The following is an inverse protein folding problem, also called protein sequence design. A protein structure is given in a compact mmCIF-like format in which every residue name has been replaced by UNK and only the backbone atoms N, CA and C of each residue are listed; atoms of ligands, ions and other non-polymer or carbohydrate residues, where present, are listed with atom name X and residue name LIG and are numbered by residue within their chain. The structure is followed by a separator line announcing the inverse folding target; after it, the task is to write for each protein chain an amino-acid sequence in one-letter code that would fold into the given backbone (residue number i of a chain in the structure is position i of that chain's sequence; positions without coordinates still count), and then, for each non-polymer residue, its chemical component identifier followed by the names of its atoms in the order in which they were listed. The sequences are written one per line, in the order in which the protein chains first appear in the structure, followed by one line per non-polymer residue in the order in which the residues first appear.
data_IF_684617938725
#
_entry.id   IF_684617938725
#
_cell.length_a   1.000
_cell.length_b   1.000
_cell.length_c   1.000
_cell.angle_alpha   90.00
_cell.angle_beta   90.00
_cell.angle_gamma   90.00
#
_symmetry.space_group_name_H-M   'P 1'
#
loop_
_entity.id
_entity.type
_entity.pdbx_description
1 polymer ?
#
# COMPACT_ATOMS: atom_id res chain seq x y z
N UNK A 1 -11.40 -11.60 -20.47
CA UNK A 1 -11.24 -11.00 -19.65
C UNK A 1 -10.28 -10.92 -19.25
N UNK A 2 -9.42 -9.93 -18.98
CA UNK A 2 -7.88 -10.75 -18.21
C UNK A 2 -8.62 -11.28 -17.13
N UNK A 3 -7.64 -11.91 -16.50
CA UNK A 3 -7.69 -12.57 -14.89
C UNK A 3 -7.14 -11.02 -14.01
N UNK A 4 -7.61 -11.11 -13.06
CA UNK A 4 -7.63 -9.91 -11.64
C UNK A 4 -6.18 -10.51 -11.30
N UNK A 5 -5.42 -8.88 -11.22
CA UNK A 5 -3.82 -9.35 -11.10
C UNK A 5 -3.63 -9.95 -9.72
N UNK A 6 -3.02 -10.60 -9.45
CA UNK A 6 -2.44 -11.14 -8.26
C UNK A 6 -1.80 -10.38 -7.02
N UNK A 7 -2.09 -9.99 -5.87
CA UNK A 7 -1.38 -9.13 -4.68
C UNK A 7 0.71 -8.66 -5.20
N UNK A 8 0.94 -9.62 -5.43
CA UNK A 8 1.94 -9.78 -6.03
C UNK A 8 2.18 -9.00 -6.96
N UNK A 9 1.50 -9.56 -8.21
CA UNK A 9 1.98 -8.22 -9.72
C UNK A 9 1.45 -7.09 -9.47
N UNK A 10 0.51 -6.46 -8.32
CA UNK A 10 -0.09 -5.58 -7.80
C UNK A 10 1.16 -4.50 -6.86
N UNK A 11 1.70 -5.38 -6.32
CA UNK A 11 2.75 -4.75 -5.89
C UNK A 11 4.06 -4.52 -6.37
N UNK A 12 4.53 -5.67 -7.72
CA UNK A 12 5.39 -5.39 -8.87
C UNK A 12 5.04 -4.53 -9.59
N UNK A 13 4.22 -4.06 -9.99
CA UNK A 13 3.50 -2.84 -10.69
C UNK A 13 3.66 -1.44 -10.37
N UNK A 14 4.37 -1.20 -8.72
CA UNK A 14 4.95 -0.16 -8.35
C UNK A 14 6.10 0.18 -7.63
N UNK A 15 6.84 1.10 -8.06
CA UNK A 15 7.90 1.46 -7.03
C UNK A 15 7.69 1.75 -5.43
N UNK A 16 6.72 2.65 -5.41
CA UNK A 16 6.11 3.33 -4.38
C UNK A 16 4.39 3.20 -4.39
N UNK A 17 4.01 2.76 -3.55
CA UNK A 17 2.45 3.04 -3.12
C UNK A 17 2.29 3.80 -1.82
N UNK A 18 1.44 5.29 -2.60
CA UNK A 18 1.47 6.34 -1.96
C UNK A 18 0.35 6.08 -0.95
N UNK A 19 -0.13 6.00 0.27
CA UNK A 19 -0.48 5.78 1.75
C UNK A 19 -1.71 7.29 2.25
N UNK A 20 -2.54 6.95 1.39
CA UNK A 20 -3.70 8.13 1.17
C UNK A 20 -4.40 7.97 2.51
N UNK A 21 -4.80 9.29 2.87
CA UNK A 21 -5.09 9.98 3.66
C UNK A 21 -6.32 10.84 2.92
N UNK A 22 -7.90 11.30 2.87
CA UNK A 22 -8.98 12.00 2.70
C UNK A 22 -9.25 12.84 3.75
N UNK A 23 -8.92 14.11 3.78
CA UNK A 23 -9.67 14.80 4.67
C UNK A 23 -11.43 15.70 3.61
N UNK A 24 -10.95 16.25 2.75
CA UNK A 24 -11.96 16.75 1.69
C UNK A 24 -12.68 15.43 0.69
N UNK A 25 -13.65 15.04 0.52
CA UNK A 25 -13.57 13.85 -0.22
C UNK A 25 -13.88 14.75 -2.18
N UNK A 26 -14.11 15.93 -2.30
CA UNK A 26 -13.25 16.40 -3.50
C UNK A 26 -12.09 16.51 -3.99
N UNK A 27 -11.39 16.44 -3.21
CA UNK A 27 -9.89 16.51 -3.63
C UNK A 27 -9.69 14.21 -4.22
N UNK A 28 -10.46 13.58 -3.74
CA UNK A 28 -10.27 12.07 -4.14
C UNK A 28 -9.89 12.17 -5.76
N UNK A 29 -10.88 12.48 -6.34
CA UNK A 29 -11.03 11.97 -7.76
C UNK A 29 -9.48 12.77 -8.45
N UNK A 30 -9.38 14.18 -8.28
CA UNK A 30 -8.41 14.81 -9.09
C UNK A 30 -6.84 14.47 -8.23
N UNK A 31 -6.74 13.98 -6.84
CA UNK A 31 -5.24 13.63 -6.85
C UNK A 31 -5.12 11.90 -7.17
N UNK A 32 -6.00 11.03 -7.71
CA UNK A 32 -5.70 10.04 -8.07
C UNK A 32 -5.51 10.47 -9.64
N UNK A 33 -6.27 10.92 -10.13
CA UNK A 33 -5.35 11.05 -11.27
C UNK A 33 -4.39 11.67 -11.67
N UNK A 34 -3.91 12.60 -10.44
CA UNK A 34 -2.41 13.55 -10.66
C UNK A 34 -1.42 12.72 -10.37
N UNK A 35 -1.84 11.57 -9.17
CA UNK A 35 -0.74 10.67 -9.35
C UNK A 35 -1.24 9.42 -10.54
N UNK A 36 -1.47 9.09 -10.81
CA UNK A 36 -2.09 8.27 -12.43
C UNK A 36 -1.34 8.86 -13.46
N UNK A 37 -1.57 10.27 -13.82
CA UNK A 37 -0.48 10.96 -14.83
C UNK A 37 0.76 10.88 -14.56
N UNK A 38 1.72 10.84 -13.39
CA UNK A 38 2.86 10.83 -13.02
C UNK A 38 3.39 9.06 -12.89
N UNK A 39 2.60 7.72 -13.26
CA UNK A 39 2.80 7.11 -13.37
C UNK A 39 2.69 6.02 -11.94
N UNK A 40 2.04 6.47 -11.12
CA UNK A 40 1.78 5.98 -9.64
C UNK A 40 0.36 5.16 -9.97
N UNK A 41 -0.09 4.28 -10.14
CA UNK A 41 -1.24 3.68 -10.46
C UNK A 41 -1.74 2.81 -9.49
N UNK A 42 -0.78 2.15 -8.33
CA UNK A 42 -1.46 1.66 -7.11
C UNK A 42 -1.30 2.50 -6.39
N UNK A 43 -2.88 2.64 -5.32
CA UNK A 43 -3.22 3.67 -4.67
C UNK A 43 -3.56 3.01 -3.15
N UNK A 44 -2.87 3.23 -2.53
CA UNK A 44 -3.49 2.78 -0.91
C UNK A 44 -4.52 3.73 -0.09
N UNK A 45 -5.50 3.72 0.14
CA UNK A 45 -6.36 5.08 0.44
C UNK A 45 -6.79 4.47 1.14
N UNK A 46 -6.39 5.33 3.16
CA UNK A 46 -6.62 4.87 4.14
C UNK A 46 -8.48 4.98 4.99
N UNK A 47 -8.79 4.01 5.72
CA UNK A 47 -9.79 4.53 6.42
C UNK A 47 -9.43 5.40 7.80
N UNK A 48 -8.55 6.15 7.92
CA UNK A 48 -8.30 6.66 8.83
C UNK A 48 -8.86 8.31 9.20
N UNK A 49 -10.26 8.53 8.65
CA UNK A 49 -11.01 9.36 7.67
C UNK A 49 -12.38 9.11 7.47
N UNK A 50 -13.46 9.18 8.20
CA UNK A 50 -14.81 9.19 7.76
C UNK A 50 -14.93 9.09 6.18
N UNK A 51 -13.89 9.77 5.31
CA UNK A 51 -14.37 10.31 3.58
C UNK A 51 -13.80 8.84 3.45
N UNK A 52 -13.08 7.97 3.43
CA UNK A 52 -12.04 6.34 3.07
C UNK A 52 -12.72 5.75 2.25
N UNK A 53 -13.75 5.49 2.89
CA UNK A 53 -15.10 4.35 1.56
C UNK A 53 -15.15 5.30 0.59
N UNK A 54 -15.87 6.52 0.67
CA UNK A 54 -16.19 7.50 -0.66
C UNK A 54 -15.10 7.74 -1.29
N UNK A 55 -14.05 8.10 -1.03
CA UNK A 55 -12.90 8.03 -1.83
C UNK A 55 -12.02 6.48 -2.43
N UNK A 56 -12.42 5.61 -1.79
CA UNK A 56 -12.00 4.18 -2.75
C UNK A 56 -12.93 4.85 -3.88
N UNK A 57 -14.21 4.46 -3.72
CA UNK A 57 -15.57 4.33 -4.35
C UNK A 57 -15.11 5.28 -5.62
N UNK A 58 -14.79 6.61 -5.85
CA UNK A 58 -14.61 7.55 -6.41
C UNK A 58 -13.20 7.43 -7.13
N UNK A 59 -12.06 7.23 -6.83
CA UNK A 59 -11.01 6.58 -6.88
C UNK A 59 -11.10 5.57 -7.83
N UNK A 60 -11.63 4.40 -7.96
CA UNK A 60 -11.84 3.46 -8.24
C UNK A 60 -12.10 3.50 -10.06
N UNK A 61 -13.07 4.69 -10.22
CA UNK A 61 -13.43 5.00 -10.91
C UNK A 61 -12.30 5.62 -12.27
N UNK A 62 -11.44 6.03 -11.67
CA UNK A 62 -10.09 6.28 -12.36
C UNK A 62 -9.77 5.96 -13.43
N UNK A 63 -9.39 5.98 -14.65
CA UNK A 63 -8.76 5.36 -15.52
C UNK A 63 -7.28 4.92 -15.18
N UNK A 64 -6.96 4.32 -15.03
CA UNK A 64 -5.63 3.09 -14.84
C UNK A 64 -5.32 3.18 -13.02
N UNK A 65 -6.49 3.90 -12.94
CA UNK A 65 -5.74 3.59 -11.02
C UNK A 65 -6.23 2.13 -10.33
N UNK A 66 -5.41 1.40 -9.74
CA UNK A 66 -5.67 0.32 -8.49
C UNK A 66 -5.75 0.75 -7.26
N UNK A 67 -7.29 0.78 -6.99
CA UNK A 67 -7.17 1.24 -5.41
C UNK A 67 -7.06 -0.20 -4.56
N UNK A 68 -6.44 0.21 -3.80
CA UNK A 68 -6.53 -0.53 -2.25
C UNK A 68 -7.29 0.14 -0.81
N UNK A 69 -7.62 -0.54 0.05
CA UNK A 69 -7.39 0.33 1.11
C UNK A 69 -6.70 -0.20 1.78
N UNK A 70 -6.46 0.99 3.20
CA UNK A 70 -5.55 0.84 4.11
C UNK A 70 -6.17 0.81 5.30
N UNK A 71 -5.51 0.65 6.24
CA UNK A 71 -5.68 0.83 7.80
C UNK A 71 -6.81 -0.29 8.39
N UNK A 72 -7.10 -1.30 7.17
CA UNK A 72 -8.04 -2.43 8.04
C UNK A 72 -7.56 -3.00 9.25
N UNK A 73 -8.51 -2.93 10.44
CA UNK A 73 -7.93 -2.74 11.46
C UNK A 73 -9.81 -3.80 12.06
N UNK A 74 -10.92 -3.79 11.23
CA UNK A 74 -12.11 -4.67 11.58
C UNK A 74 -12.64 -5.23 10.81
N UNK A 75 -13.02 -6.57 11.17
CA UNK A 75 -13.34 -7.28 10.04
C UNK A 75 -14.82 -6.94 9.53
N UNK A 76 -15.62 -6.10 9.52
CA UNK A 76 -16.44 -5.41 8.96
C UNK A 76 -16.05 -4.57 7.89
N UNK A 77 -14.82 -4.14 7.72
CA UNK A 77 -14.01 -3.31 6.93
C UNK A 77 -13.98 -3.36 5.60
N UNK A 78 -13.67 -5.19 5.70
CA UNK A 78 -13.35 -5.72 4.63
C UNK A 78 -14.08 -5.84 3.22
N UNK A 79 -15.68 -6.46 3.81
CA UNK A 79 -16.57 -6.52 2.45
C UNK A 79 -16.88 -4.90 2.23
N UNK A 80 -17.24 -4.09 3.19
CA UNK A 80 -17.38 -2.51 2.57
C UNK A 80 -16.53 -1.77 1.90
N UNK A 81 -14.97 -2.23 2.06
CA UNK A 81 -14.32 -1.58 1.02
C UNK A 81 -14.29 -2.30 -0.57
N UNK A 82 -14.81 -3.84 -0.64
CA UNK A 82 -14.30 -4.24 -1.74
C UNK A 82 -15.54 -3.89 -2.26
N UNK A 83 -16.72 -3.49 -1.91
CA UNK A 83 -17.91 -3.12 -2.33
C UNK A 83 -17.82 -1.89 -2.91
N UNK A 84 -16.90 -0.70 -2.27
CA UNK A 84 -16.26 0.42 -2.63
C UNK A 84 -16.06 0.20 -3.84
N UNK A 85 -15.04 -0.70 -4.02
CA UNK A 85 -14.20 -1.04 -5.53
C UNK A 85 -12.70 -1.07 -4.85
N UNK A 86 -12.29 -1.84 -3.63
CA UNK A 86 -11.10 -2.07 -3.20
C UNK A 86 -11.01 -2.97 -3.61
N UNK A 87 -9.17 -3.23 -4.49
CA UNK A 87 -9.04 -4.42 -5.43
C UNK A 87 -7.91 -5.24 -4.31
N UNK A 88 -7.31 -4.91 -3.24
CA UNK A 88 -6.89 -5.12 -2.06
C UNK A 88 -6.54 -4.89 -0.62
N UNK A 89 -6.26 -4.96 0.37
CA UNK A 89 -6.36 -4.38 1.36
C UNK A 89 -4.99 -4.45 2.09
N UNK A 90 -4.92 -3.17 2.77
CA UNK A 90 -3.62 -3.51 3.39
C UNK A 90 -3.73 -3.15 5.31
N UNK A 91 -3.64 -3.97 6.07
CA UNK A 91 -3.73 -4.03 7.31
C UNK A 91 -2.17 -3.42 8.15
N UNK A 92 -2.27 -2.39 9.98
CA UNK A 92 -1.16 -2.41 10.13
C UNK A 92 -0.35 -3.36 11.07
N UNK A 93 -1.28 -4.86 11.41
CA UNK A 93 -1.00 -5.79 11.84
C UNK A 93 -1.68 -6.85 11.49
N UNK A 94 -1.63 -8.12 11.92
CA UNK A 94 -1.72 -9.83 11.56
C UNK A 94 -2.68 -9.91 12.85
N UNK A 95 -4.57 -10.34 12.74
CA UNK A 95 -4.87 -11.08 13.68
C UNK A 95 -5.83 -12.17 13.15
N UNK A 96 -6.23 -12.97 13.62
CA UNK A 96 -7.36 -14.33 13.42
C UNK A 96 -8.72 -13.71 12.87
N UNK A 97 -8.65 -12.58 13.25
CA UNK A 97 -10.55 -11.91 12.85
C UNK A 97 -10.37 -11.25 11.86
N UNK A 98 -8.33 -10.33 11.48
CA UNK A 98 -8.53 -9.86 9.78
C UNK A 98 -8.49 -11.07 8.80
N UNK A 99 -7.81 -12.59 9.47
CA UNK A 99 -7.73 -13.46 8.24
C UNK A 99 -8.81 -13.71 7.81
N UNK A 100 -9.91 -14.38 8.75
CA UNK A 100 -11.01 -14.52 8.61
C UNK A 100 -11.60 -13.60 7.69
N UNK A 101 -11.57 -12.84 8.12
CA UNK A 101 -12.71 -11.41 7.18
C UNK A 101 -11.95 -11.35 5.44
N UNK A 102 -11.09 -11.62 5.60
CA UNK A 102 -9.71 -11.23 4.08
C UNK A 102 -10.57 -12.99 3.17
N UNK A 103 -10.16 -13.92 4.20
CA UNK A 103 -10.86 -14.79 3.16
C UNK A 103 -12.80 -15.32 3.19
N UNK A 104 -13.36 -14.65 4.03
CA UNK A 104 -14.40 -14.60 3.72
C UNK A 104 -14.50 -13.13 2.81
N UNK A 105 -14.36 -12.02 2.66
CA UNK A 105 -14.67 -11.71 1.28
C UNK A 105 -13.95 -11.32 0.02
N UNK A 106 -12.64 -12.15 0.30
CA UNK A 106 -12.06 -12.16 -1.30
C UNK A 106 -11.20 -11.24 -1.17
N UNK A 107 -10.94 -10.07 -0.28
CA UNK A 107 -10.58 -9.45 -0.50
C UNK A 107 -8.93 -9.58 -0.24
N UNK A 108 -8.06 -9.78 -1.26
CA UNK A 108 -6.24 -9.94 -0.77
C UNK A 108 -5.83 -8.95 0.38
N UNK A 109 -5.48 -9.59 0.71
CA UNK A 109 -4.89 -8.81 2.11
C UNK A 109 -3.14 -8.93 2.46
N UNK A 110 -2.58 -7.73 2.48
CA UNK A 110 -0.83 -7.21 2.34
C UNK A 110 -0.76 -6.99 4.27
N UNK A 111 -0.71 -7.70 4.99
CA UNK A 111 -1.30 -7.63 6.30
C UNK A 111 0.13 -7.32 6.89
N UNK A 112 0.24 -6.35 8.04
CA UNK A 112 1.43 -5.78 8.72
C UNK A 112 1.77 -6.97 9.97
N UNK A 113 3.11 -6.89 9.69
CA UNK A 113 4.32 -7.38 10.71
C UNK A 113 5.33 -6.79 10.86
N UNK A 114 6.12 -6.88 12.23
CA UNK A 114 6.86 -6.21 12.91
C UNK A 114 8.41 -7.06 12.91
N UNK A 115 8.29 -8.15 13.41
CA UNK A 115 9.19 -9.22 14.04
C UNK A 115 8.89 -10.95 13.35
N UNK A 116 10.12 -11.70 13.46
CA UNK A 116 10.16 -12.82 12.64
C UNK A 116 9.13 -13.97 12.65
N UNK A 117 8.58 -13.51 14.19
CA UNK A 117 7.67 -14.49 14.69
C UNK A 117 6.20 -14.14 13.57
N UNK A 118 6.09 -13.34 13.76
CA UNK A 118 4.10 -12.32 13.32
C UNK A 118 4.57 -13.21 11.56
N UNK A 119 5.92 -13.08 11.04
CA UNK A 119 6.29 -13.56 9.72
C UNK A 119 5.92 -15.02 9.98
N UNK A 120 6.68 -15.48 10.29
CA UNK A 120 6.12 -17.22 10.63
C UNK A 120 4.74 -17.41 10.64
N UNK A 121 4.37 -16.82 11.76
CA UNK A 121 2.43 -16.88 11.87
C UNK A 121 2.10 -16.92 10.72
N UNK A 122 2.15 -15.26 9.79
CA UNK A 122 1.17 -14.92 8.72
C UNK A 122 2.07 -16.29 7.30
N UNK A 123 3.38 -16.42 7.49
CA UNK A 123 3.46 -18.02 6.64
C UNK A 123 2.55 -19.38 6.74
N UNK A 124 2.21 -19.35 8.04
CA UNK A 124 1.33 -20.29 8.06
C UNK A 124 0.24 -20.41 7.94
N UNK A 125 -0.73 -19.00 7.73
CA UNK A 125 -2.25 -18.52 7.27
C UNK A 125 -1.74 -18.58 5.89
N UNK A 126 -0.56 -18.78 5.35
CA UNK A 126 -0.79 -18.90 3.92
C UNK A 126 -0.12 -17.53 2.92
N UNK A 127 0.22 -16.27 4.04
CA UNK A 127 0.39 -14.90 3.19
C UNK A 127 2.18 -15.60 2.90
N UNK A 128 2.30 -14.46 1.75
CA UNK A 128 3.83 -14.35 1.57
C UNK A 128 4.02 -13.17 0.80
N UNK A 129 3.24 -12.19 0.78
CA UNK A 129 3.54 -11.05 0.85
C UNK A 129 2.81 -10.16 1.84
N UNK A 130 3.89 -9.34 2.69
CA UNK A 130 3.85 -8.79 4.10
C UNK A 130 4.04 -7.29 3.64
N UNK A 131 3.52 -6.77 4.51
CA UNK A 131 4.12 -5.46 4.68
C UNK A 131 4.73 -5.12 6.20
N UNK A 132 6.09 -4.96 6.21
CA UNK A 132 6.80 -4.52 7.10
C UNK A 132 6.11 -3.06 7.95
N UNK A 133 5.83 -2.86 8.80
CA UNK A 133 5.54 -1.82 9.43
C UNK A 133 5.34 -1.53 10.92
N UNK A 134 5.83 -0.36 11.66
CA UNK A 134 6.66 0.76 10.86
C UNK A 134 8.11 0.27 10.69
N UNK A 135 8.43 0.28 9.27
CA UNK A 135 9.45 -0.16 8.89
C UNK A 135 11.10 0.56 9.23
N UNK A 136 10.71 1.72 9.37
CA UNK A 136 12.20 2.52 9.70
C UNK A 136 12.55 2.02 11.63
N UNK A 137 11.17 2.61 12.39
CA UNK A 137 11.42 1.42 13.69
C UNK A 137 11.80 0.80 14.14
N UNK A 138 11.22 -0.80 12.85
CA UNK A 138 11.12 -1.93 12.61
C UNK A 138 12.81 -2.51 12.66
N UNK A 139 13.74 -1.46 12.61
CA UNK A 139 14.91 -2.13 12.18
C UNK A 139 15.47 -1.22 10.26
N UNK A 140 14.24 -1.31 9.23
CA UNK A 140 14.51 -0.76 7.99
C UNK A 140 15.22 -1.96 7.48
N UNK A 141 16.31 -1.30 6.66
CA UNK A 141 16.90 -2.63 5.57
C UNK A 141 17.68 -3.44 6.53
N UNK A 142 18.17 -3.27 7.48
CA UNK A 142 18.87 -4.61 8.33
C UNK A 142 18.02 -5.52 8.66
N UNK A 143 16.92 -5.23 9.47
CA UNK A 143 15.56 -5.95 9.37
C UNK A 143 15.01 -6.62 8.42
N UNK A 144 15.28 -6.52 7.41
CA UNK A 144 14.45 -7.00 5.77
C UNK A 144 15.58 -7.89 5.64
N UNK A 145 17.19 -7.84 5.50
CA UNK A 145 17.94 -8.68 5.52
C UNK A 145 18.34 -9.41 6.59
N UNK A 146 17.89 -9.67 7.58
CA UNK A 146 18.24 -10.49 8.73
C UNK A 146 16.72 -11.25 8.12
N UNK A 147 15.43 -11.14 8.26
CA UNK A 147 14.73 -11.79 7.72
C UNK A 147 14.68 -12.76 6.84
N UNK A 148 15.00 -12.13 5.72
CA UNK A 148 15.50 -12.71 4.16
C UNK A 148 15.95 -13.84 4.31
N UNK A 149 17.11 -13.94 5.06
CA UNK A 149 17.98 -15.24 5.10
C UNK A 149 17.20 -17.11 5.43
N UNK A 150 16.65 -16.94 6.94
CA UNK A 150 15.27 -17.91 7.00
C UNK A 150 14.26 -17.78 6.57
N UNK A 151 13.65 -16.77 5.68
CA UNK A 151 12.36 -17.23 5.02
C UNK A 151 12.18 -16.29 3.48
N UNK A 152 13.00 -16.76 2.83
CA UNK A 152 13.56 -16.14 1.46
C UNK A 152 12.11 -16.31 0.34
N UNK A 153 11.17 -16.84 0.86
CA UNK A 153 10.02 -17.07 -0.07
C UNK A 153 8.42 -15.73 0.34
N UNK A 154 9.35 -14.68 1.11
CA UNK A 154 8.34 -13.71 1.84
C UNK A 154 9.00 -12.66 1.19
N UNK A 155 8.18 -11.88 0.56
CA UNK A 155 7.92 -10.59 0.02
C UNK A 155 7.51 -9.57 0.69
N UNK A 156 8.32 -8.32 0.86
CA UNK A 156 7.48 -7.04 1.62
C UNK A 156 7.39 -5.69 0.52
N UNK A 157 6.50 -5.35 1.39
CA UNK A 157 6.40 -3.78 1.11
C UNK A 157 6.68 -2.80 2.39
N UNK A 158 7.73 -2.73 2.64
CA UNK A 158 7.99 -1.74 3.89
C UNK A 158 7.74 -0.37 3.77
N UNK A 159 6.60 0.25 4.79
CA UNK A 159 6.27 1.07 4.75
C UNK A 159 6.22 1.65 6.45
N UNK A 160 6.02 3.32 6.58
CA UNK A 160 6.55 4.20 7.93
C UNK A 160 8.07 4.35 8.13
N UNK A 161 8.24 5.93 7.92
CA UNK A 161 9.42 6.21 8.14
C UNK A 161 10.46 6.77 6.64
N UNK A 162 9.82 5.95 5.80
CA UNK A 162 10.32 5.94 4.57
C UNK A 162 10.52 7.30 3.71
N UNK A 163 11.12 7.57 2.98
CA UNK A 163 11.41 8.70 2.22
C UNK A 163 11.92 8.71 0.91
N UNK A 164 11.55 9.52 0.16
CA UNK A 164 12.15 9.55 -1.32
C UNK A 164 13.87 9.20 -1.54
N UNK A 165 14.79 9.86 -0.70
CA UNK A 165 16.17 9.39 -0.73
C UNK A 165 16.56 8.60 -0.16
N UNK A 166 15.66 7.85 0.76
CA UNK A 166 15.57 6.06 1.89
C UNK A 166 14.94 4.69 0.94
N UNK A 167 14.15 5.46 -0.16
CA UNK A 167 13.60 4.38 -0.58
C UNK A 167 14.44 3.47 -1.41
N UNK A 168 15.67 4.33 -2.32
CA UNK A 168 16.40 2.90 -3.42
C UNK A 168 16.89 2.26 -2.44
N UNK A 169 17.27 2.72 -1.09
CA UNK A 169 17.96 1.22 -0.27
C UNK A 169 16.81 0.28 0.03
N UNK A 170 15.60 0.30 -0.01
CA UNK A 170 14.48 -0.27 0.29
C UNK A 170 14.15 -1.48 -0.59
N UNK A 171 14.07 -0.62 -1.50
CA UNK A 171 14.00 -1.21 -3.16
C UNK A 171 15.30 -2.11 -3.57
N UNK A 172 16.61 -2.01 -3.09
CA UNK A 172 17.56 -2.67 -3.72
C UNK A 172 17.58 -3.96 -2.53
N UNK A 173 16.32 -4.29 -1.96
CA UNK A 173 16.42 -5.76 -1.23
C UNK A 173 15.77 -6.60 -1.73
N UNK A 174 16.34 -7.59 -1.91
CA UNK A 174 16.01 -9.13 -2.85
C UNK A 174 14.66 -9.59 -2.65
N UNK A 175 13.92 -9.21 -1.19
CA UNK A 175 12.93 -9.69 -0.58
C UNK A 175 12.01 -8.23 -0.36
N UNK A 176 11.96 -7.47 -1.14
CA UNK A 176 11.19 -6.07 -1.36
C UNK A 176 10.47 -6.17 -2.78
N UNK A 177 9.35 -5.75 -2.71
CA UNK A 177 8.56 -5.91 -4.19
C UNK A 177 8.01 -4.62 -4.28
N UNK A 178 8.08 -3.38 -3.26
CA UNK A 178 7.97 -2.03 -3.33
C UNK A 178 7.54 -1.23 -2.20
N UNK A 179 7.44 -0.31 -2.07
CA UNK A 179 7.72 0.67 -0.81
C UNK A 179 6.78 1.27 -0.23
N UNK A 180 6.16 1.32 1.23
CA UNK A 180 4.97 2.36 1.11
C UNK A 180 5.40 3.52 1.29
N UNK A 181 4.93 4.99 0.86
CA UNK A 181 5.16 6.18 1.59
C UNK A 181 4.06 6.97 1.62
N UNK A 182 4.17 8.08 2.37
CA UNK A 182 2.96 9.08 2.00
C UNK A 182 3.59 10.55 1.68
N UNK A 183 5.02 10.78 1.47
CA UNK A 183 5.71 11.69 0.50
C UNK A 183 4.89 12.28 -0.76
N UNK A 184 4.64 11.77 -1.39
CA UNK A 184 3.65 11.86 -2.31
C UNK A 184 2.44 12.57 -2.52
N UNK A 185 1.98 12.70 -1.05
CA UNK A 185 0.76 13.20 -0.95
C UNK A 185 0.89 14.36 -0.09
N UNK A 186 1.54 14.83 0.39
CA UNK A 186 1.75 16.06 1.15
C UNK A 186 0.48 16.65 1.33
N UNK A 187 0.07 16.52 2.69
CA UNK A 187 -1.13 17.65 2.95
C UNK A 187 -1.34 18.72 2.58
N UNK A 188 -0.64 19.72 2.45
CA UNK A 188 -0.41 21.43 1.97
C UNK A 188 -0.91 21.81 0.61
N UNK A 189 -0.32 20.64 -0.06
CA UNK A 189 -0.27 20.42 -1.46
C UNK A 189 -1.87 20.11 -1.88
N UNK A 190 -2.24 18.99 -1.08
CA UNK A 190 -3.88 18.37 -1.63
C UNK A 190 -4.65 19.46 -0.86
N UNK A 191 -4.31 20.19 0.03
CA UNK A 191 -5.77 21.05 0.61
C UNK A 191 -5.17 22.55 -0.19
N UNK A 192 -4.32 22.61 -0.91
CA UNK A 192 -3.95 24.18 -2.19
C UNK A 192 -4.35 23.65 -3.39
N UNK A 193 -4.86 21.77 -3.40
CA UNK A 193 -5.39 21.81 -5.31
C UNK A 193 -4.01 21.87 -5.91
N UNK A 194 -2.66 21.63 -5.43
CA UNK A 194 -1.80 21.57 -6.19
C UNK A 194 -1.42 19.82 -7.13
N UNK A 195 -2.33 19.85 -7.83
CA UNK A 195 -1.94 18.34 -8.20
C UNK A 195 -0.96 18.32 -9.54
N UNK A 196 -0.30 19.25 -9.93
CA UNK A 196 0.83 19.67 -10.97
C UNK A 196 1.88 19.04 -9.92
N UNK A 197 2.35 19.56 -9.04
CA UNK A 197 3.39 19.33 -7.67
C UNK A 197 2.98 17.80 -7.66
N UNK A 198 1.88 17.06 -6.85
CA UNK A 198 1.56 15.94 -6.35
C UNK A 198 2.17 14.93 -8.04
N UNK A 199 1.81 15.28 -9.44
CA UNK A 199 2.29 14.62 -10.43
C UNK A 199 3.71 15.15 -10.79
N UNK A 200 4.35 15.34 -10.28
CA UNK A 200 5.68 15.53 -10.38
C UNK A 200 6.65 14.63 -9.52
N UNK A 201 6.02 14.67 -7.95
CA UNK A 201 6.31 14.03 -6.66
C UNK A 201 6.01 12.52 -7.00
N UNK A 202 5.16 11.94 -7.82
CA UNK A 202 4.53 10.48 -8.49
C UNK A 202 5.38 10.55 -9.80
N UNK A 203 6.42 11.29 -10.54
CA UNK A 203 6.97 10.73 -11.75
C UNK A 203 8.65 10.25 -10.86
N UNK A 204 9.00 11.59 -10.01
CA UNK A 204 9.66 11.04 -9.70
C UNK A 204 9.89 9.64 -8.48
N UNK A 205 8.95 9.69 -7.65
CA UNK A 205 8.65 8.34 -7.12
C UNK A 205 8.24 6.83 -8.29
N UNK A 206 8.01 6.85 -9.59
CA UNK A 206 7.83 5.93 -10.25
C UNK A 206 9.33 5.74 -11.05
N UNK A 207 10.12 6.73 -11.32
CA UNK A 207 11.36 6.58 -11.65
C UNK A 207 12.24 5.86 -10.58
N UNK A 208 11.83 5.44 -9.76
CA UNK A 208 13.01 5.05 -8.60
C UNK A 208 13.39 3.81 -8.95
N UNK A 209 12.52 2.73 -9.55
CA UNK A 209 12.45 1.10 -10.49
C UNK A 209 13.10 1.62 -11.79
N UNK A 210 13.30 2.19 -12.22
CA UNK A 210 13.82 2.67 -13.74
C UNK A 210 15.84 2.54 -13.62
N UNK A 211 16.09 2.83 -11.98
CA UNK A 211 17.49 3.03 -12.14
C UNK A 211 17.97 1.61 -11.19
#
# INVERSE_FOLDING_TARGET
MSQPMTLLEIMRSASVIPVIAIDDPDHAVPLARALVAGGIRVLEVTLRTEHGLGAIRAMSQVEGAIVGVGTLTQPEEFAASRDAGAVFGVSPGLTQSLIDAAKSSGLPLLPGVMTPSEVMAAREQGFRQLKLFPAVPAGGVGMLNAIGGPLPDVTFCPTGGISIESAPKFLACKNVACVGGSWLTPKDAIAAGDWAHITELAKAAAALRAA
#
